data_IF_822188695873
#
_entry.id   IF_822188695873
#
_cell.length_a   1.000
_cell.length_b   1.000
_cell.length_c   1.000
_cell.angle_alpha   90.00
_cell.angle_beta   90.00
_cell.angle_gamma   90.00
#
_symmetry.space_group_name_H-M   'P 1'
#
loop_
_entity.id
_entity.type
_entity.pdbx_description
1 polymer ?
#
# COMPACT_ATOMS: atom_id res chain seq x y z
N UNK A 1 -28.82 -28.98 -4.65
CA UNK A 1 -30.46 -28.84 -4.70
C UNK A 1 -30.69 -27.87 -5.92
N UNK A 2 -31.62 -28.06 -6.67
CA UNK A 2 -31.81 -27.47 -8.19
C UNK A 2 -33.23 -26.79 -8.37
N UNK A 3 -33.27 -26.15 -8.58
CA UNK A 3 -34.64 -25.36 -9.95
C UNK A 3 -34.46 -24.08 -9.89
N UNK A 4 -35.07 -23.32 -10.78
CA UNK A 4 -35.32 -23.61 -12.14
C UNK A 4 -35.16 -22.54 -13.20
N UNK A 5 -34.46 -22.37 -14.62
CA UNK A 5 -35.18 -21.90 -15.94
C UNK A 5 -36.54 -21.89 -16.12
N UNK A 6 -36.87 -20.53 -16.58
CA UNK A 6 -37.65 -20.86 -17.53
C UNK A 6 -37.79 -19.80 -18.77
N UNK A 7 -37.59 -20.37 -19.95
CA UNK A 7 -37.29 -19.41 -21.17
C UNK A 7 -38.65 -19.11 -22.14
N UNK A 8 -38.16 -17.81 -22.98
CA UNK A 8 -39.24 -18.05 -23.69
C UNK A 8 -38.97 -17.20 -25.00
N UNK A 9 -38.81 -18.18 -26.32
CA UNK A 9 -38.26 -17.71 -27.63
C UNK A 9 -39.31 -16.50 -28.14
N UNK A 10 -40.00 -16.12 -29.15
CA UNK A 10 -39.13 -16.04 -30.42
C UNK A 10 -39.98 -14.48 -31.06
N UNK A 11 -39.06 -14.22 -32.60
CA UNK A 11 -40.17 -13.86 -33.76
C UNK A 11 -39.69 -12.91 -35.09
N UNK A 12 -38.46 -13.23 -36.07
CA UNK A 12 -38.54 -12.74 -36.87
C UNK A 12 -39.47 -11.41 -37.67
N UNK A 13 -39.15 -10.61 -38.47
CA UNK A 13 -39.54 -10.11 -39.67
C UNK A 13 -39.45 -8.77 -40.04
N UNK A 14 -38.47 -8.48 -41.36
CA UNK A 14 -38.58 -7.67 -42.42
C UNK A 14 -38.91 -5.89 -41.80
N UNK A 15 -38.21 -5.00 -42.93
CA UNK A 15 -38.70 -3.59 -43.39
C UNK A 15 -37.78 -3.00 -43.61
N UNK A 16 -37.43 -2.47 -45.00
CA UNK A 16 -36.81 -1.07 -45.83
C UNK A 16 -36.79 0.10 -45.36
N UNK A 17 -35.69 0.89 -45.75
CA UNK A 17 -36.31 2.40 -45.93
C UNK A 17 -35.11 3.12 -45.15
N UNK A 18 -34.14 4.55 -45.28
CA UNK A 18 -33.88 4.80 -46.38
C UNK A 18 -33.46 6.38 -46.36
N UNK A 19 -32.29 6.61 -47.15
CA UNK A 19 -31.87 8.26 -47.23
C UNK A 19 -30.82 8.61 -46.08
N UNK A 20 -29.48 8.68 -46.48
CA UNK A 20 -28.65 9.95 -46.77
C UNK A 20 -27.97 10.64 -45.61
N UNK A 21 -26.71 9.73 -45.30
CA UNK A 21 -25.33 10.29 -45.28
C UNK A 21 -24.62 11.30 -46.07
N UNK A 22 -24.18 12.14 -46.04
CA UNK A 22 -23.25 12.67 -47.17
C UNK A 22 -21.98 12.31 -46.30
N UNK A 23 -21.14 11.52 -47.18
CA UNK A 23 -20.02 11.43 -47.04
C UNK A 23 -18.83 12.53 -47.01
N UNK A 24 -17.89 13.21 -46.16
CA UNK A 24 -17.29 13.87 -46.15
C UNK A 24 -15.70 13.56 -46.45
N UNK A 25 -14.73 13.30 -47.55
CA UNK A 25 -13.58 12.28 -47.39
C UNK A 25 -12.70 13.60 -46.75
N UNK A 26 -12.46 13.32 -45.69
CA UNK A 26 -10.85 14.13 -44.89
C UNK A 26 -9.94 12.97 -45.24
N UNK A 27 -8.84 14.18 -45.94
CA UNK A 27 -7.29 13.08 -46.34
C UNK A 27 -6.62 13.54 -45.06
N UNK A 28 -6.02 12.48 -44.64
CA UNK A 28 -5.06 12.35 -43.27
C UNK A 28 -3.89 12.48 -43.62
N UNK A 29 -3.02 13.48 -43.55
CA UNK A 29 -1.54 13.43 -43.76
C UNK A 29 -0.70 12.77 -42.65
N UNK A 30 -0.26 11.17 -42.81
CA UNK A 30 0.29 10.72 -41.31
C UNK A 30 1.73 11.59 -40.91
N UNK A 31 1.30 11.82 -39.45
CA UNK A 31 2.57 12.46 -38.88
C UNK A 31 4.12 11.52 -39.05
N UNK A 32 4.92 12.26 -39.12
CA UNK A 32 6.51 11.68 -39.16
C UNK A 32 6.79 10.71 -37.99
N UNK A 33 6.81 9.52 -38.41
CA UNK A 33 7.18 8.64 -37.17
C UNK A 33 8.91 8.74 -36.58
N UNK A 34 8.64 9.37 -35.45
CA UNK A 34 10.40 9.76 -34.38
C UNK A 34 10.61 7.85 -33.79
N UNK A 35 11.93 7.44 -34.38
CA UNK A 35 12.31 6.63 -33.74
C UNK A 35 12.93 6.74 -32.39
N UNK A 36 12.14 6.56 -31.25
CA UNK A 36 12.37 6.68 -30.00
C UNK A 36 13.84 5.31 -29.58
N UNK A 37 14.57 5.33 -28.78
CA UNK A 37 15.05 4.33 -28.40
C UNK A 37 15.36 4.54 -27.24
N UNK A 38 14.37 3.49 -26.42
CA UNK A 38 14.54 3.05 -24.94
C UNK A 38 15.17 2.83 -24.24
N UNK A 39 16.28 2.80 -23.86
CA UNK A 39 17.56 1.87 -23.46
C UNK A 39 16.50 1.78 -21.77
N UNK A 40 16.41 0.20 -21.70
CA UNK A 40 15.55 -0.31 -20.48
C UNK A 40 16.93 -0.47 -19.50
N UNK A 41 17.13 1.00 -18.60
CA UNK A 41 17.66 0.29 -17.39
C UNK A 41 16.99 0.04 -16.17
N UNK A 42 17.53 -0.78 -15.56
CA UNK A 42 17.27 -1.70 -14.98
C UNK A 42 16.47 -0.89 -13.74
N UNK A 43 15.41 -1.33 -13.26
CA UNK A 43 14.87 -0.40 -12.02
C UNK A 43 15.39 -0.62 -10.43
N UNK A 44 15.54 0.66 -10.00
CA UNK A 44 16.32 0.75 -8.76
C UNK A 44 15.79 -0.02 -7.55
N UNK A 45 17.05 -1.33 -6.61
CA UNK A 45 16.60 -1.29 -5.53
C UNK A 45 15.69 -1.03 -5.21
N UNK A 46 14.10 -2.36 -4.49
CA UNK A 46 13.49 -1.00 -3.56
C UNK A 46 14.35 -0.55 -1.76
N UNK A 47 13.76 0.39 -1.44
CA UNK A 47 14.29 0.94 -0.42
C UNK A 47 14.38 -0.04 0.94
N UNK A 48 15.24 -0.02 1.32
CA UNK A 48 16.19 -1.16 3.07
C UNK A 48 14.64 -0.55 4.17
N UNK A 49 15.40 -0.77 5.07
CA UNK A 49 14.44 -1.13 6.14
C UNK A 49 14.46 0.88 7.21
N UNK A 50 13.43 1.32 7.43
CA UNK A 50 13.23 2.57 8.12
C UNK A 50 13.89 2.76 9.17
N UNK A 51 14.64 4.09 9.84
CA UNK A 51 14.98 4.03 11.06
C UNK A 51 14.36 5.47 11.58
N UNK A 52 13.38 5.78 11.02
CA UNK A 52 12.06 6.73 11.52
C UNK A 52 10.72 5.98 11.35
N UNK A 53 9.93 6.66 12.48
CA UNK A 53 8.81 5.53 13.00
C UNK A 53 7.54 7.49 12.87
N UNK A 54 7.27 7.77 11.71
CA UNK A 54 6.12 9.17 11.72
C UNK A 54 4.62 8.81 12.12
N UNK A 55 4.11 7.39 12.02
CA UNK A 55 2.64 7.30 12.08
C UNK A 55 2.23 6.34 13.22
N UNK A 56 1.09 5.92 13.72
CA UNK A 56 0.47 5.50 14.65
C UNK A 56 0.18 4.05 13.33
N UNK A 57 0.66 2.90 14.07
CA UNK A 57 0.47 1.73 13.23
C UNK A 57 1.27 0.46 13.87
N UNK A 58 1.60 -0.59 12.83
CA UNK A 58 2.40 -1.94 13.28
C UNK A 58 3.24 -2.02 11.65
N UNK A 59 4.63 -1.73 12.61
CA UNK A 59 5.46 -1.79 11.27
C UNK A 59 6.52 -3.48 11.45
N UNK A 60 6.72 -3.74 10.37
CA UNK A 60 7.36 -5.48 10.37
C UNK A 60 9.17 -5.11 10.33
N UNK A 61 9.63 -5.77 11.44
CA UNK A 61 11.11 -5.42 12.12
C UNK A 61 11.75 -6.22 10.59
N UNK A 62 12.89 -5.52 10.81
CA UNK A 62 13.97 -5.61 9.56
C UNK A 62 13.02 -5.58 7.82
N UNK A 63 11.84 -5.33 7.87
CA UNK A 63 11.17 -5.13 6.79
C UNK A 63 10.97 -3.56 6.29
N UNK A 64 10.03 -2.68 6.86
CA UNK A 64 9.76 -1.70 7.52
C UNK A 64 10.20 -0.59 8.38
N UNK A 65 10.83 -1.04 9.41
CA UNK A 65 11.79 -0.50 10.50
C UNK A 65 13.13 -1.60 10.94
N UNK A 66 14.52 -0.71 10.95
CA UNK A 66 15.35 -1.62 11.19
C UNK A 66 15.08 -1.83 12.36
N UNK A 67 15.71 -3.21 12.79
CA UNK A 67 16.13 -3.22 14.44
C UNK A 67 17.05 -2.45 15.17
N UNK A 68 16.77 -2.31 16.50
CA UNK A 68 17.89 -1.04 17.17
C UNK A 68 17.09 -0.69 18.14
N UNK A 69 17.87 0.64 18.70
CA UNK A 69 17.44 1.23 19.61
C UNK A 69 16.19 2.72 19.12
N UNK A 70 15.09 2.85 19.94
CA UNK A 70 14.64 4.13 19.39
C UNK A 70 14.33 4.70 20.85
N UNK A 71 14.38 5.97 20.19
CA UNK A 71 14.32 7.19 21.14
C UNK A 71 12.61 8.06 20.34
N UNK A 72 11.75 8.16 21.35
CA UNK A 72 10.91 9.67 20.97
C UNK A 72 10.53 10.39 22.27
N UNK A 73 10.15 11.63 21.79
CA UNK A 73 10.08 12.45 22.70
C UNK A 73 8.39 12.05 23.43
N UNK A 74 7.93 11.40 22.79
CA UNK A 74 6.82 10.68 23.60
C UNK A 74 5.49 11.95 22.89
N UNK A 75 4.28 10.75 23.48
CA UNK A 75 2.83 11.94 23.46
C UNK A 75 2.79 12.34 24.46
N UNK A 76 1.77 13.49 24.68
CA UNK A 76 0.98 13.86 25.71
C UNK A 76 0.84 13.46 26.47
N UNK A 77 -0.22 12.65 25.83
CA UNK A 77 -1.05 11.69 26.73
C UNK A 77 -0.93 10.10 26.33
N UNK A 78 -1.12 9.36 26.94
CA UNK A 78 -1.18 7.79 26.40
C UNK A 78 0.08 7.54 25.03
N UNK A 79 1.24 7.52 25.13
CA UNK A 79 2.15 6.71 24.33
C UNK A 79 2.25 5.65 24.58
N UNK A 80 2.16 4.55 23.66
CA UNK A 80 1.48 3.03 23.93
C UNK A 80 2.28 2.40 22.85
N UNK A 81 3.35 1.48 23.10
CA UNK A 81 4.04 0.92 22.37
C UNK A 81 4.27 -0.81 22.49
N UNK A 82 4.05 -1.54 21.66
CA UNK A 82 4.37 -3.36 21.91
C UNK A 82 5.52 -3.69 20.82
N UNK A 83 6.36 -4.74 21.36
CA UNK A 83 7.33 -5.57 20.83
C UNK A 83 6.27 -6.91 20.15
N UNK A 84 6.12 -6.99 19.37
CA UNK A 84 5.44 -8.57 19.14
C UNK A 84 6.19 -9.78 18.85
N UNK A 85 5.62 -11.15 19.13
CA UNK A 85 6.05 -12.02 18.41
C UNK A 85 5.46 -12.79 17.02
N UNK A 86 4.78 -11.94 17.06
CA UNK A 86 3.91 -12.19 15.86
C UNK A 86 3.19 -11.28 15.17
N UNK A 87 1.89 -11.62 14.02
CA UNK A 87 0.89 -10.30 13.83
C UNK A 87 -0.32 -9.86 14.49
N UNK A 88 -0.36 -10.72 15.99
CA UNK A 88 -1.21 -11.07 16.88
C UNK A 88 -1.17 -9.43 17.85
N UNK A 89 -1.73 -8.89 17.92
CA UNK A 89 -1.33 -7.29 18.81
C UNK A 89 -1.78 -8.07 19.94
N UNK A 90 -1.96 -9.46 20.37
CA UNK A 90 -1.85 -9.80 21.74
C UNK A 90 -0.66 -11.13 21.93
N UNK A 91 0.08 -10.71 21.18
CA UNK A 91 1.43 -11.81 20.96
C UNK A 91 2.85 -10.74 21.66
N UNK A 92 2.65 -10.35 22.71
CA UNK A 92 3.17 -9.50 23.16
C UNK A 92 4.79 -9.61 23.86
N UNK A 93 5.82 -9.81 23.61
CA UNK A 93 6.89 -9.34 23.85
C UNK A 93 7.10 -8.52 25.20
N UNK A 94 7.05 -7.42 24.97
CA UNK A 94 7.80 -6.17 25.98
C UNK A 94 6.31 -5.23 25.64
N UNK A 95 5.89 -4.32 26.38
CA UNK A 95 5.08 -2.81 25.98
C UNK A 95 4.93 -2.12 27.34
N UNK A 96 4.48 -0.93 27.06
CA UNK A 96 5.20 0.56 27.99
C UNK A 96 3.84 1.01 27.70
N UNK A 97 3.12 1.77 27.93
CA UNK A 97 2.04 2.90 28.34
C UNK A 97 2.51 4.03 29.12
N UNK A 98 3.00 5.59 28.53
CA UNK A 98 3.08 6.09 29.36
C UNK A 98 3.23 7.72 28.88
N UNK A 99 3.61 9.00 29.45
CA UNK A 99 3.47 10.36 29.09
C UNK A 99 5.01 10.45 28.48
N UNK A 100 5.26 11.63 27.74
CA UNK A 100 6.34 12.13 27.44
C UNK A 100 6.93 10.80 26.84
N UNK A 101 8.78 11.10 27.30
CA UNK A 101 10.03 10.70 26.53
C UNK A 101 10.17 9.17 26.51
N UNK A 102 10.37 8.13 25.83
CA UNK A 102 10.51 6.61 25.91
C UNK A 102 11.33 6.33 25.31
N UNK A 103 12.01 5.48 25.35
CA UNK A 103 13.49 4.38 24.65
C UNK A 103 12.87 2.99 24.55
N UNK A 104 13.07 2.22 23.80
CA UNK A 104 12.75 0.91 23.62
C UNK A 104 13.81 0.07 22.35
N UNK A 105 14.09 -1.00 22.88
CA UNK A 105 14.77 -1.76 22.39
C UNK A 105 14.52 -2.84 21.20
N UNK A 106 13.99 -2.53 20.01
CA UNK A 106 13.63 -3.25 19.39
C UNK A 106 14.41 -4.38 18.49
N UNK A 107 14.66 -5.84 19.12
CA UNK A 107 15.21 -7.04 18.61
C UNK A 107 15.29 -7.09 17.12
N UNK A 108 16.25 -7.95 16.44
CA UNK A 108 15.86 -8.43 15.09
C UNK A 108 15.04 -9.37 15.33
N UNK A 109 15.16 -10.17 16.06
CA UNK A 109 13.74 -11.29 16.33
C UNK A 109 12.48 -11.22 16.66
N UNK A 110 12.16 -10.01 16.83
CA UNK A 110 10.88 -8.99 16.93
C UNK A 110 10.11 -9.59 15.35
N UNK A 111 8.84 -9.75 15.51
CA UNK A 111 8.17 -10.13 14.35
C UNK A 111 7.46 -8.52 13.95
N UNK A 112 6.96 -7.91 15.18
CA UNK A 112 6.57 -6.45 14.48
C UNK A 112 6.84 -5.80 15.50
N UNK A 113 6.42 -4.23 15.62
CA UNK A 113 6.59 -2.71 16.30
C UNK A 113 5.77 -2.15 16.37
N UNK A 114 4.52 -2.49 17.14
CA UNK A 114 3.25 -1.42 17.16
C UNK A 114 3.37 -0.41 17.97
N UNK A 115 3.18 1.11 17.59
CA UNK A 115 3.46 2.43 18.07
C UNK A 115 1.59 2.93 18.47
N UNK A 116 1.26 3.74 19.23
CA UNK A 116 0.13 4.98 19.28
C UNK A 116 0.48 5.64 19.87
N UNK A 117 -0.41 7.41 19.61
CA UNK A 117 0.01 8.22 20.44
C UNK A 117 1.66 8.51 20.73
N UNK A 118 2.83 7.90 20.24
CA UNK A 118 3.85 8.15 20.74
C UNK A 118 4.79 9.32 20.21
N UNK A 119 4.23 9.87 19.00
CA UNK A 119 5.27 10.96 17.93
C UNK A 119 5.90 10.32 17.43
N UNK A 120 7.10 10.58 16.77
CA UNK A 120 7.93 9.99 16.30
C UNK A 120 8.79 9.45 16.92
N UNK A 121 9.32 8.16 16.68
CA UNK A 121 10.63 7.71 16.73
C UNK A 121 12.00 7.55 15.53
N UNK A 122 12.95 8.11 16.30
CA UNK A 122 14.25 8.04 15.88
C UNK A 122 15.19 6.70 16.23
N UNK A 123 15.78 6.19 15.71
CA UNK A 123 17.02 4.77 16.20
C UNK A 123 17.85 6.00 16.45
N UNK A 124 18.75 5.21 17.64
CA UNK A 124 19.40 5.63 18.15
C UNK A 124 21.05 5.31 17.82
N UNK A 125 21.06 4.15 17.65
CA UNK A 125 22.31 3.34 17.26
C UNK A 125 22.43 2.58 16.17
#
# INVERSE_FOLDING_TARGET
MMRTAIAAAALFLAGCGGSSHTSTTVISTPPAETKTVTKTVAPPPPPGPKTSIEANGTYIVNKDIAAGTYRTDGGKYGCYWARLRSFDTNDIIDNNVGDGPQVVRIMPTDTAFMTRSCGNWHKID
#
